data_IF_780677167990
#
_entry.id   IF_780677167990
#
_cell.length_a   1.000
_cell.length_b   1.000
_cell.length_c   1.000
_cell.angle_alpha   90.00
_cell.angle_beta   90.00
_cell.angle_gamma   90.00
#
_symmetry.space_group_name_H-M   'P 1'
#
loop_
_entity.id
_entity.type
_entity.pdbx_description
1 polymer ?
#
# COMPACT_ATOMS: atom_id res chain seq x y z
N UNK A 1 8.90 32.25 32.13
CA UNK A 1 9.16 31.64 30.72
C UNK A 1 10.51 32.56 30.05
N UNK A 2 11.18 31.40 29.31
CA UNK A 2 12.66 31.56 29.06
C UNK A 2 12.66 32.84 29.31
N UNK A 3 13.55 33.14 30.27
CA UNK A 3 14.44 34.16 30.75
C UNK A 3 15.70 34.65 29.93
N UNK A 4 16.34 33.66 29.36
CA UNK A 4 17.58 33.12 29.10
C UNK A 4 17.48 33.00 27.48
N UNK A 5 17.89 34.21 26.48
CA UNK A 5 18.29 34.37 25.44
C UNK A 5 18.44 33.24 24.74
N UNK A 6 19.28 32.46 25.11
CA UNK A 6 20.33 31.09 25.13
C UNK A 6 19.11 30.13 24.96
N UNK A 7 18.13 30.06 25.82
CA UNK A 7 16.80 29.15 25.97
C UNK A 7 16.04 29.39 25.05
N UNK A 8 15.74 29.94 24.05
CA UNK A 8 14.85 30.79 23.65
C UNK A 8 15.15 30.71 21.90
N UNK A 9 16.87 30.38 21.96
CA UNK A 9 17.08 30.17 20.10
C UNK A 9 17.72 28.79 19.96
N UNK A 10 17.79 27.91 21.25
CA UNK A 10 17.94 26.79 21.38
C UNK A 10 16.33 25.82 20.88
N UNK A 11 15.26 26.33 21.68
CA UNK A 11 13.37 26.09 20.82
C UNK A 11 13.30 26.34 19.61
N UNK A 12 14.21 27.71 19.05
CA UNK A 12 13.81 28.11 17.85
C UNK A 12 14.65 27.08 17.14
N UNK A 13 15.51 26.89 17.36
CA UNK A 13 16.11 25.98 16.52
C UNK A 13 16.23 24.38 16.19
N UNK A 14 15.46 23.61 17.45
CA UNK A 14 14.99 22.52 17.11
C UNK A 14 13.28 22.99 16.26
N UNK A 15 12.49 24.01 16.93
CA UNK A 15 11.56 24.00 15.33
C UNK A 15 11.92 24.71 14.29
N UNK A 16 12.43 24.74 13.89
CA UNK A 16 12.97 24.84 12.41
C UNK A 16 13.45 23.75 12.19
N UNK A 17 14.06 22.70 12.78
CA UNK A 17 14.81 21.71 12.22
C UNK A 17 13.71 20.83 12.16
N UNK A 18 12.22 20.75 12.64
CA UNK A 18 11.06 19.92 12.31
C UNK A 18 9.90 20.65 11.43
N UNK A 19 10.85 21.70 10.89
CA UNK A 19 10.27 22.04 9.70
C UNK A 19 9.62 20.81 8.74
N UNK A 20 8.48 21.13 7.63
CA UNK A 20 8.63 19.74 6.59
C UNK A 20 8.53 21.61 5.57
N UNK A 21 8.91 21.52 4.54
CA UNK A 21 9.21 22.00 3.37
C UNK A 21 8.02 21.92 2.21
N UNK A 22 7.31 22.69 1.45
CA UNK A 22 6.18 22.43 0.26
C UNK A 22 7.10 21.22 -0.28
N UNK A 23 7.86 21.69 -0.68
CA UNK A 23 8.80 20.86 -1.73
C UNK A 23 8.69 18.67 -1.68
N UNK A 24 9.19 18.77 -0.24
CA UNK A 24 8.99 17.60 0.47
C UNK A 24 7.34 17.27 0.38
N UNK A 25 6.59 18.16 1.25
CA UNK A 25 4.80 17.88 1.25
C UNK A 25 4.75 17.13 -0.44
N UNK A 26 5.24 17.78 -1.72
CA UNK A 26 5.02 18.01 -2.97
C UNK A 26 5.43 16.57 -3.30
N UNK A 27 6.71 15.96 -2.90
CA UNK A 27 7.42 14.50 -3.22
C UNK A 27 6.39 13.57 -2.47
N UNK A 28 5.87 13.82 -0.88
CA UNK A 28 5.34 12.71 -0.63
C UNK A 28 3.76 12.75 -0.81
N UNK A 29 3.12 13.75 -1.40
CA UNK A 29 1.99 13.71 -2.15
C UNK A 29 1.78 13.16 -3.25
N UNK A 30 3.00 12.84 -3.87
CA UNK A 30 3.68 12.77 -5.52
C UNK A 30 3.00 10.53 -5.27
N UNK A 31 4.25 10.42 -4.22
CA UNK A 31 4.55 8.78 -3.52
C UNK A 31 3.12 8.46 -3.13
N UNK A 32 2.35 9.40 -2.36
CA UNK A 32 0.78 8.85 -1.72
C UNK A 32 0.19 8.76 -2.88
N UNK A 33 -0.06 9.56 -3.53
CA UNK A 33 -1.19 9.47 -4.76
C UNK A 33 -0.35 9.22 -6.11
N UNK A 34 0.21 7.96 -6.11
CA UNK A 34 0.46 7.64 -7.75
C UNK A 34 -0.58 7.50 -8.75
N UNK A 35 -0.45 8.10 -10.20
CA UNK A 35 -1.26 8.29 -10.70
C UNK A 35 -1.77 6.44 -10.75
N UNK A 36 -3.25 6.54 -10.75
CA UNK A 36 -3.74 5.34 -10.95
C UNK A 36 -3.21 4.31 -12.31
N UNK A 37 -2.75 3.59 -12.39
CA UNK A 37 -1.83 2.95 -13.50
C UNK A 37 -3.42 2.44 -14.80
N UNK A 38 -2.13 1.07 -15.42
CA UNK A 38 -3.16 0.58 -16.40
C UNK A 38 -4.26 -0.27 -16.01
N UNK A 39 -4.27 -0.81 -14.53
CA UNK A 39 -5.20 -1.40 -14.06
C UNK A 39 -6.79 -0.47 -14.03
N UNK A 40 -6.73 0.89 -13.93
CA UNK A 40 -7.71 1.54 -14.19
C UNK A 40 -8.19 2.42 -15.69
N UNK A 41 -7.21 2.11 -16.27
CA UNK A 41 -7.29 2.31 -17.71
C UNK A 41 -8.19 1.04 -18.55
N UNK A 42 -7.80 -0.10 -18.07
CA UNK A 42 -8.90 -1.13 -18.71
C UNK A 42 -10.25 -1.07 -18.44
N UNK A 43 -10.33 -0.78 -17.12
CA UNK A 43 -11.91 -0.45 -16.56
C UNK A 43 -12.57 0.69 -17.39
N UNK A 44 -11.57 2.07 -17.49
CA UNK A 44 -12.25 2.89 -18.41
C UNK A 44 -12.65 2.77 -19.97
N UNK A 45 -12.10 1.92 -20.39
CA UNK A 45 -12.60 1.50 -22.32
C UNK A 45 -13.18 0.21 -21.72
N UNK A 46 -13.89 -0.35 -20.90
CA UNK A 46 -15.76 -0.84 -20.97
C UNK A 46 -16.36 -0.36 -20.03
N UNK A 47 -16.19 0.97 -19.47
CA UNK A 47 -16.98 1.53 -18.72
C UNK A 47 -16.78 3.11 -19.09
N UNK A 48 -17.13 4.15 -20.40
CA UNK A 48 -17.46 5.27 -20.13
C UNK A 48 -16.82 6.77 -19.48
N UNK A 49 -17.58 5.89 -18.26
CA UNK A 49 -17.83 7.07 -17.02
C UNK A 49 -17.17 6.70 -15.66
N UNK A 50 -15.86 5.79 -15.89
CA UNK A 50 -15.14 5.30 -14.84
C UNK A 50 -14.50 6.17 -13.85
N UNK A 51 -14.99 6.72 -13.14
CA UNK A 51 -14.39 7.66 -11.77
C UNK A 51 -13.56 6.33 -10.82
N UNK A 52 -12.55 6.41 -10.32
CA UNK A 52 -11.45 5.70 -10.07
C UNK A 52 -12.31 5.24 -8.19
N UNK A 53 -12.59 4.17 -8.08
CA UNK A 53 -13.23 4.16 -6.69
C UNK A 53 -12.15 3.58 -5.20
N UNK A 54 -11.05 4.20 -5.41
CA UNK A 54 -9.63 4.41 -5.14
C UNK A 54 -8.69 3.15 -5.23
N UNK A 55 -7.49 3.20 -4.36
CA UNK A 55 -6.62 2.00 -4.49
C UNK A 55 -6.08 2.24 -2.84
N UNK A 56 -5.85 0.48 -2.57
CA UNK A 56 -4.96 0.51 -1.68
C UNK A 56 -3.82 0.47 -1.83
N UNK A 57 -2.73 1.37 -1.21
CA UNK A 57 -0.97 1.60 -1.52
C UNK A 57 -0.43 1.34 0.32
N UNK A 58 0.04 0.18 0.00
CA UNK A 58 1.44 -0.14 0.82
C UNK A 58 2.37 0.91 1.00
N UNK A 59 2.71 1.80 2.00
CA UNK A 59 3.30 2.54 2.40
C UNK A 59 4.17 2.21 3.88
N UNK A 60 5.69 2.22 3.48
CA UNK A 60 6.53 1.75 4.36
C UNK A 60 6.75 3.31 5.39
N UNK A 61 7.02 3.51 6.41
CA UNK A 61 6.92 4.50 6.89
C UNK A 61 8.12 4.96 7.05
N UNK A 62 9.07 3.70 7.26
CA UNK A 62 10.57 4.30 7.30
C UNK A 62 11.14 4.17 6.26
N UNK A 63 10.97 3.66 5.50
CA UNK A 63 11.58 3.75 3.78
C UNK A 63 10.82 5.24 3.30
N UNK A 64 9.81 5.54 3.74
CA UNK A 64 9.33 7.23 3.15
C UNK A 64 9.94 7.94 4.21
N UNK A 65 10.11 7.21 5.08
CA UNK A 65 10.78 8.87 6.21
C UNK A 65 12.49 8.94 5.60
N UNK A 66 13.00 7.71 5.59
CA UNK A 66 14.69 7.74 5.00
C UNK A 66 14.45 8.00 3.24
N UNK A 67 13.74 8.39 2.42
CA UNK A 67 13.42 8.72 0.92
C UNK A 67 13.68 10.39 0.72
N UNK A 68 12.25 10.78 2.16
CA UNK A 68 12.14 12.26 1.87
C UNK A 68 13.15 12.64 3.30
N UNK A 69 13.33 12.24 4.34
CA UNK A 69 14.54 13.09 5.08
C UNK A 69 13.16 13.91 6.34
N UNK A 70 12.34 12.69 6.71
CA UNK A 70 11.62 13.47 7.61
C UNK A 70 11.09 12.19 8.56
N UNK A 71 11.31 13.03 9.88
CA UNK A 71 10.45 12.18 10.67
C UNK A 71 9.13 11.24 10.81
N UNK A 72 9.12 10.00 11.04
CA UNK A 72 8.06 8.93 11.21
C UNK A 72 6.36 9.92 11.63
N UNK A 73 7.06 10.75 12.64
CA UNK A 73 6.03 10.89 13.35
C UNK A 73 5.32 11.98 12.40
N UNK A 74 6.31 12.98 12.15
CA UNK A 74 5.78 14.17 10.88
C UNK A 74 5.17 13.48 9.77
N UNK A 75 5.43 12.34 9.50
CA UNK A 75 4.41 11.93 8.17
C UNK A 75 3.55 11.13 8.67
N UNK A 76 3.50 10.22 10.02
CA UNK A 76 2.12 10.16 10.76
C UNK A 76 1.28 11.20 10.51
N UNK A 77 1.67 12.38 11.50
CA UNK A 77 0.88 13.98 11.26
C UNK A 77 0.32 14.00 9.75
N UNK A 78 0.92 14.01 9.20
CA UNK A 78 0.17 14.83 7.62
C UNK A 78 -0.51 13.64 7.53
N UNK A 79 -0.29 12.23 7.40
CA UNK A 79 -1.46 11.49 6.79
C UNK A 79 -2.58 11.90 8.05
N UNK A 80 -2.52 11.80 8.93
CA UNK A 80 -3.50 12.15 9.75
C UNK A 80 -4.20 13.60 9.70
N UNK A 81 -4.17 14.45 9.44
CA UNK A 81 -4.39 15.45 8.64
C UNK A 81 -5.10 15.43 7.68
N UNK A 82 -4.93 14.81 6.36
CA UNK A 82 -5.03 14.39 5.29
C UNK A 82 -6.51 13.82 5.37
N UNK A 83 -6.65 12.61 6.35
CA UNK A 83 -7.92 11.92 6.79
C UNK A 83 -8.51 12.53 7.14
N UNK A 84 -8.18 13.60 7.94
CA UNK A 84 -9.49 14.49 8.43
C UNK A 84 -10.11 15.42 7.43
N UNK A 85 -9.26 15.85 6.72
CA UNK A 85 -10.16 16.98 5.63
C UNK A 85 -11.06 16.65 4.85
N UNK A 86 -12.53 16.97 5.49
CA UNK A 86 -13.49 16.76 4.94
C UNK A 86 -13.69 17.43 3.40
N UNK A 87 -13.12 18.75 3.43
CA UNK A 87 -12.97 19.45 2.35
C UNK A 87 -12.49 19.45 1.04
N UNK A 88 -12.03 17.90 0.85
CA UNK A 88 -11.38 17.18 -0.26
C UNK A 88 -11.85 16.51 -0.82
N UNK A 89 -12.04 16.29 -2.35
CA UNK A 89 -12.69 15.18 -3.02
C UNK A 89 -11.39 13.96 -3.00
N UNK A 90 -10.37 13.65 -2.17
CA UNK A 90 -9.41 12.63 -2.40
C UNK A 90 -9.70 12.09 -0.61
N UNK A 91 -10.83 11.48 -0.69
CA UNK A 91 -10.94 10.64 0.90
C UNK A 91 -9.71 9.41 0.27
N UNK A 92 -8.72 10.03 1.70
CA UNK A 92 -7.68 9.46 1.94
C UNK A 92 -7.90 8.47 3.35
N UNK A 93 -7.96 7.20 3.38
CA UNK A 93 -8.70 6.50 4.24
C UNK A 93 -7.22 5.57 4.66
N UNK A 94 -6.63 5.83 6.16
CA UNK A 94 -5.39 5.56 6.90
C UNK A 94 -6.18 3.81 7.04
N UNK A 95 -5.79 2.89 7.00
CA UNK A 95 -5.87 0.98 7.10
C UNK A 95 -4.65 0.63 8.27
N UNK A 96 -4.99 0.24 8.86
CA UNK A 96 -4.64 -0.72 10.28
C UNK A 96 -3.01 -1.14 9.60
N UNK A 97 -1.87 -1.10 9.99
CA UNK A 97 -0.74 -1.93 9.78
C UNK A 97 -0.76 -3.02 9.18
N UNK A 98 -0.57 -3.69 7.77
CA UNK A 98 -0.69 -5.23 7.41
C UNK A 98 0.45 -5.27 6.68
N UNK A 99 1.32 -6.40 6.52
CA UNK A 99 2.32 -7.11 5.82
C UNK A 99 1.51 -6.71 4.30
N UNK A 100 2.82 -6.24 3.90
CA UNK A 100 2.92 -6.28 1.95
C UNK A 100 2.32 -7.12 1.48
N UNK A 101 3.37 -7.98 1.62
CA UNK A 101 3.33 -9.29 1.09
C UNK A 101 3.24 -10.97 1.93
N UNK A 102 2.65 -11.83 1.66
CA UNK A 102 2.34 -12.88 2.57
C UNK A 102 2.70 -13.74 1.69
N UNK A 103 3.57 -14.89 2.25
CA UNK A 103 4.54 -15.98 1.75
C UNK A 103 3.76 -17.57 2.11
N UNK A 104 3.23 -18.37 1.45
CA UNK A 104 2.43 -19.56 1.61
C UNK A 104 3.28 -20.59 0.86
N UNK A 105 3.59 -21.48 2.07
CA UNK A 105 4.43 -22.85 1.73
C UNK A 105 3.18 -23.93 2.24
N UNK A 106 3.35 -25.11 1.17
CA UNK A 106 2.78 -25.77 0.90
C UNK A 106 3.68 -27.33 0.43
N UNK A 107 3.59 -27.88 1.90
CA UNK A 107 4.63 -29.26 2.08
C UNK A 107 4.04 -29.96 0.46
N UNK A 108 2.72 -30.22 0.94
CA UNK A 108 1.92 -31.65 -0.15
C UNK A 108 2.51 -30.41 -1.64
N UNK A 109 3.09 -29.77 -1.87
CA UNK A 109 3.46 -28.86 -3.02
C UNK A 109 1.96 -28.31 -4.11
N UNK A 110 2.18 -29.17 -5.75
CA UNK A 110 1.14 -28.47 -6.25
C UNK A 110 -0.33 -28.95 -5.74
N UNK A 111 -0.79 -30.12 -5.44
CA UNK A 111 -1.53 -30.84 -4.88
C UNK A 111 -2.62 -30.07 -3.83
N UNK A 112 -1.18 -29.55 -2.71
CA UNK A 112 -2.17 -29.43 -1.78
C UNK A 112 -2.39 -27.69 -1.97
N UNK A 113 -1.82 -27.19 -3.00
CA UNK A 113 -2.13 -25.67 -3.31
C UNK A 113 -2.97 -25.61 -4.15
N UNK A 114 -3.67 -26.43 -5.02
CA UNK A 114 -4.84 -25.91 -5.47
C UNK A 114 -5.98 -27.10 -4.48
N UNK A 115 -5.65 -27.57 -3.68
CA UNK A 115 -6.74 -28.16 -2.75
C UNK A 115 -6.68 -26.55 -1.74
N UNK A 116 -6.27 -25.89 -1.65
CA UNK A 116 -6.11 -24.66 -0.68
C UNK A 116 -7.21 -23.24 -1.55
N UNK A 117 -6.22 -23.77 -2.91
CA UNK A 117 -6.86 -22.46 -3.80
C UNK A 117 -8.72 -22.78 -3.93
N UNK A 118 -9.40 -23.76 -4.28
CA UNK A 118 -10.77 -24.14 -3.88
C UNK A 118 -11.62 -23.56 -2.80
N UNK A 119 -10.15 -23.67 -1.47
CA UNK A 119 -10.84 -23.16 -0.06
C UNK A 119 -10.97 -21.74 0.30
N UNK A 120 -9.68 -21.35 -0.62
CA UNK A 120 -9.54 -19.54 -0.24
C UNK A 120 -9.77 -18.99 -1.20
N UNK A 121 -10.60 -18.10 -1.48
CA UNK A 121 -11.03 -17.40 -2.69
C UNK A 121 -9.44 -16.70 -3.05
N UNK A 122 -8.70 -16.07 -1.74
CA UNK A 122 -7.54 -15.00 -2.31
C UNK A 122 -6.75 -15.60 -3.20
N UNK A 123 -6.24 -17.19 -2.65
CA UNK A 123 -5.12 -17.79 -3.20
C UNK A 123 -5.44 -18.28 -4.99
N UNK A 124 -6.95 -18.28 -4.84
CA UNK A 124 -6.85 -19.04 -5.98
C UNK A 124 -7.34 -17.57 -7.16
N UNK A 125 -7.72 -16.27 -6.90
CA UNK A 125 -7.38 -15.04 -7.30
C UNK A 125 -5.95 -14.68 -8.06
N UNK A 126 -4.94 -15.08 -6.69
CA UNK A 126 -3.69 -14.65 -7.11
C UNK A 126 -3.70 -15.86 -7.90
N UNK A 127 -3.18 -17.02 -7.69
CA UNK A 127 -3.07 -17.82 -9.18
C UNK A 127 -3.53 -17.62 -10.28
N UNK A 128 -5.14 -17.03 -10.56
CA UNK A 128 -5.37 -16.96 -11.68
C UNK A 128 -4.70 -15.69 -12.37
N UNK A 129 -4.84 -14.54 -11.46
CA UNK A 129 -3.43 -13.39 -11.54
C UNK A 129 -1.91 -14.09 -11.94
N UNK A 130 -1.37 -14.86 -11.23
CA UNK A 130 -0.27 -15.20 -11.84
C UNK A 130 -0.17 -15.78 -13.36
N UNK A 131 -1.17 -16.79 -13.19
CA UNK A 131 -1.57 -17.59 -14.84
C UNK A 131 -1.44 -16.66 -16.04
N UNK A 132 -2.04 -15.20 -15.83
CA UNK A 132 -2.52 -14.22 -16.77
C UNK A 132 -0.85 -13.64 -17.44
N UNK A 133 0.00 -13.44 -16.01
CA UNK A 133 1.39 -12.61 -16.21
C UNK A 133 2.39 -13.24 -16.34
N UNK A 134 2.48 -14.43 -15.87
CA UNK A 134 3.49 -15.73 -16.24
C UNK A 134 3.34 -16.42 -17.34
N UNK A 135 3.58 -16.46 -18.58
CA UNK A 135 3.55 -17.14 -19.86
C UNK A 135 4.01 -19.05 -19.29
N UNK A 136 4.80 -18.91 -17.96
CA UNK A 136 5.38 -20.19 -18.27
C UNK A 136 4.69 -20.41 -16.68
N UNK A 137 4.05 -20.20 -16.24
CA UNK A 137 3.08 -20.48 -15.11
C UNK A 137 2.31 -22.18 -14.97
N UNK A 138 2.21 -22.22 -15.80
CA UNK A 138 1.75 -24.30 -16.12
C UNK A 138 3.43 -24.67 -16.14
N UNK A 139 4.36 -24.57 -16.09
CA UNK A 139 5.77 -25.25 -16.34
C UNK A 139 6.54 -25.26 -14.98
N UNK A 140 5.63 -24.38 -14.21
CA UNK A 140 6.43 -24.00 -13.02
C UNK A 140 5.33 -24.52 -11.62
N UNK A 141 4.00 -25.01 -12.09
CA UNK A 141 3.06 -25.06 -10.95
C UNK A 141 3.13 -26.22 -10.63
N UNK A 142 4.32 -27.86 -10.91
CA UNK A 142 4.36 -29.04 -10.05
C UNK A 142 5.49 -28.87 -8.81
N UNK A 143 6.55 -27.48 -8.93
CA UNK A 143 7.44 -27.61 -8.28
C UNK A 143 7.05 -25.99 -7.38
N UNK A 144 6.11 -26.17 -7.62
CA UNK A 144 5.67 -24.47 -6.72
C UNK A 144 5.63 -25.00 -5.12
N UNK A 145 6.64 -25.23 -4.63
CA UNK A 145 6.09 -25.35 -2.94
C UNK A 145 5.94 -23.61 -2.09
N UNK A 146 6.38 -22.43 -2.39
CA UNK A 146 6.15 -21.24 -2.35
C UNK A 146 5.37 -20.13 -3.12
N UNK A 147 4.53 -19.29 -2.83
CA UNK A 147 3.99 -18.40 -3.25
C UNK A 147 3.85 -17.10 -2.55
N UNK A 148 4.59 -16.43 -3.25
CA UNK A 148 4.42 -15.16 -2.47
C UNK A 148 3.52 -14.15 -2.83
N UNK A 149 2.02 -13.45 -1.74
CA UNK A 149 0.87 -13.15 -2.04
C UNK A 149 1.86 -11.65 -1.93
N UNK A 150 1.19 -10.86 -3.30
CA UNK A 150 1.33 -9.40 -2.74
C UNK A 150 -0.16 -8.47 -3.06
N UNK A 151 -0.40 -8.77 -1.03
CA UNK A 151 -1.93 -7.99 -0.54
C UNK A 151 -2.42 -6.66 -1.75
N UNK A 152 -1.62 -5.88 -1.81
CA UNK A 152 -1.64 -4.54 -2.39
C UNK A 152 -2.61 -5.17 -4.01
N UNK A 153 -1.68 -5.62 -4.47
CA UNK A 153 -1.94 -5.57 -6.20
C UNK A 153 -3.16 -7.10 -6.13
N UNK A 154 -3.56 -7.83 -5.26
CA UNK A 154 -4.42 -8.08 -4.98
C UNK A 154 -5.62 -7.71 -4.60
N UNK A 155 -5.68 -6.55 -4.09
CA UNK A 155 -6.91 -5.80 -3.22
C UNK A 155 -6.84 -4.93 -4.57
N UNK A 156 -5.89 -4.50 -5.56
CA UNK A 156 -6.34 -3.54 -6.27
C UNK A 156 -6.97 -4.30 -7.40
N UNK A 157 -6.52 -5.46 -7.79
CA UNK A 157 -7.47 -6.00 -9.21
C UNK A 157 -8.65 -6.27 -8.72
N UNK A 158 -9.39 -6.89 -7.58
CA UNK A 158 -10.42 -7.40 -7.39
C UNK A 158 -11.10 -6.47 -6.73
N UNK A 159 -10.86 -5.46 -5.98
CA UNK A 159 -11.15 -4.03 -4.88
C UNK A 159 -11.32 -4.53 -4.06
N UNK A 160 -11.12 -5.81 -3.35
CA UNK A 160 -11.20 -6.31 -1.91
C UNK A 160 -10.96 -5.28 -0.95
N UNK A 161 -10.74 -5.61 0.35
CA UNK A 161 -10.56 -4.75 1.66
C UNK A 161 -9.26 -5.93 2.19
N UNK A 162 -8.12 -5.46 2.54
CA UNK A 162 -7.25 -6.18 2.97
C UNK A 162 -7.59 -6.82 4.04
N UNK A 163 -8.17 -6.49 5.16
CA UNK A 163 -9.01 -6.73 6.06
C UNK A 163 -9.76 -8.22 6.24
N UNK A 164 -10.32 -8.63 5.22
CA UNK A 164 -11.20 -9.77 5.06
C UNK A 164 -10.40 -10.75 4.07
N UNK A 165 -8.95 -9.93 3.02
CA UNK A 165 -7.99 -11.14 2.57
C UNK A 165 -7.21 -11.53 3.70
N UNK A 166 -7.03 -10.88 4.61
CA UNK A 166 -6.10 -11.50 5.73
C UNK A 166 -6.93 -12.25 6.66
N UNK A 167 -8.11 -12.63 7.12
CA UNK A 167 -9.04 -13.57 7.66
C UNK A 167 -9.10 -14.68 6.91
N UNK A 168 -8.64 -14.57 5.80
CA UNK A 168 -9.10 -16.07 4.44
C UNK A 168 -8.01 -16.96 4.41
N UNK A 169 -6.74 -15.97 4.74
CA UNK A 169 -5.35 -16.34 4.52
C UNK A 169 -4.49 -16.81 5.94
#
# INVERSE_FOLDING_TARGET
>A
MADDPREANEIRRHTFANHIDPVMLKRLLRIIFAPCGAACARRRQQSSEASCSGHVVALDPQYIADELDIKPESLATILSYLHLQTGCERSLTILPAYPKSVTLRCYGGSNELARISNRCLAVSAWLGLLSSTEANFSVNLPTLHEVQIDLVVLCNAWGWRPDVVRNEL
#
